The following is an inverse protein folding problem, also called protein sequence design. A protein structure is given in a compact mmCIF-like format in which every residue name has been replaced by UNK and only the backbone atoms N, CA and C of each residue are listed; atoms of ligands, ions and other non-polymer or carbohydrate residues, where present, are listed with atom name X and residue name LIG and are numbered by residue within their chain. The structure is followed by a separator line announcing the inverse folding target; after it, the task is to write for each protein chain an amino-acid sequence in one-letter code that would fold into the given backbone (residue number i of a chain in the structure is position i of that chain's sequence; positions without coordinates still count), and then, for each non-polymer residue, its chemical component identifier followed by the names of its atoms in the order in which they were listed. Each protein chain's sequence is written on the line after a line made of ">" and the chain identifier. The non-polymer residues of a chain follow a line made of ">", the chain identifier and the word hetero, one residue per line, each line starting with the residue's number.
data_IF_183556527642
#
_entry.id   IF_183556527642
#
_cell.length_a   1.000
_cell.length_b   1.000
_cell.length_c   1.000
_cell.angle_alpha   90.00
_cell.angle_beta   90.00
_cell.angle_gamma   90.00
#
_symmetry.space_group_name_H-M   'P 1'
#
loop_
_entity.id
_entity.type
_entity.pdbx_description
1 polymer ?
#
# COMPACT_ATOMS: atom_id res chain seq x y z
N UNK A 1 16.97 9.07 8.74
CA UNK A 1 16.05 8.48 7.59
C UNK A 1 16.53 7.50 7.13
N UNK A 2 15.45 6.33 6.73
CA UNK A 2 15.96 4.99 5.56
C UNK A 2 17.18 5.31 4.70
N UNK A 3 17.84 4.63 4.01
CA UNK A 3 18.83 4.70 3.13
C UNK A 3 17.98 4.52 1.80
N UNK A 4 18.55 5.28 0.83
CA UNK A 4 18.29 4.85 -0.83
C UNK A 4 17.68 3.48 -0.64
N UNK A 5 18.15 2.27 0.01
CA UNK A 5 17.20 1.18 -0.66
C UNK A 5 16.14 1.05 0.37
N UNK A 6 16.52 1.48 1.42
CA UNK A 6 15.37 0.89 2.47
C UNK A 6 13.91 1.84 2.27
N UNK A 7 14.48 3.04 1.65
CA UNK A 7 13.06 3.81 0.97
C UNK A 7 12.65 3.05 -0.01
N UNK A 8 12.75 2.50 -0.55
CA UNK A 8 12.26 1.68 -1.44
C UNK A 8 10.85 1.19 -0.95
N UNK A 9 10.84 0.94 0.67
CA UNK A 9 9.00 0.62 1.40
C UNK A 9 8.42 1.61 0.73
N UNK A 10 8.43 2.83 0.45
CA UNK A 10 7.53 4.05 0.39
C UNK A 10 7.46 4.36 -1.13
N UNK A 11 8.53 4.25 -1.72
CA UNK A 11 8.93 4.61 -2.99
C UNK A 11 8.46 4.31 -4.24
N UNK A 12 8.59 2.44 -4.09
CA UNK A 12 8.04 1.17 -4.65
C UNK A 12 7.09 0.99 -4.43
N UNK A 13 5.65 0.82 -4.74
CA UNK A 13 4.65 -0.41 -4.42
C UNK A 13 5.29 -1.99 -4.49
N UNK A 14 5.70 -1.71 -5.87
CA UNK A 14 6.65 -3.07 -6.45
C UNK A 14 7.00 -4.06 -5.79
N UNK A 15 8.64 -3.05 -4.78
CA UNK A 15 9.30 -3.35 -4.11
C UNK A 15 8.75 -4.20 -2.68
N UNK A 16 7.49 -3.06 -2.07
CA UNK A 16 7.04 -3.78 -1.06
C UNK A 16 6.40 -4.88 -0.75
N UNK A 17 5.74 -5.05 -2.45
CA UNK A 17 4.85 -6.12 -2.64
C UNK A 17 5.49 -7.27 -2.69
N UNK A 18 6.99 -7.00 -3.31
CA UNK A 18 7.71 -8.25 -3.63
C UNK A 18 8.07 -8.60 -1.95
N UNK A 19 8.84 -7.98 -1.32
CA UNK A 19 8.90 -8.23 0.06
C UNK A 19 7.69 -8.56 1.06
N UNK A 20 6.54 -8.04 0.99
CA UNK A 20 5.60 -9.04 1.74
C UNK A 20 5.43 -10.42 1.31
N UNK A 21 5.81 -10.33 -0.15
CA UNK A 21 5.12 -11.97 -0.54
C UNK A 21 6.65 -12.82 -0.22
N UNK A 22 8.38 -12.31 -0.05
CA UNK A 22 8.83 -13.22 -0.05
C UNK A 22 8.95 -13.85 1.82
N UNK A 23 8.62 -12.65 2.42
CA UNK A 23 8.64 -12.53 4.22
C UNK A 23 7.00 -12.90 4.51
N UNK A 24 6.06 -13.45 3.85
CA UNK A 24 4.78 -13.74 4.08
C UNK A 24 4.44 -13.00 4.99
N UNK A 25 4.19 -11.33 4.50
CA UNK A 25 3.87 -10.14 5.44
C UNK A 25 2.51 -10.31 4.66
N UNK A 26 1.36 -9.93 5.82
CA UNK A 26 0.40 -10.52 4.66
C UNK A 26 0.01 -9.13 4.64
N UNK A 27 -0.31 -8.74 3.40
CA UNK A 27 -1.31 -7.98 2.28
C UNK A 27 -2.18 -8.21 1.22
N UNK A 28 -2.92 -7.23 0.61
CA UNK A 28 -3.88 -7.56 -0.37
C UNK A 28 -3.17 -8.50 -1.73
N UNK A 29 -4.05 -9.66 -2.01
CA UNK A 29 -3.32 -10.50 -3.22
C UNK A 29 -3.06 -9.39 -4.41
N UNK A 30 -1.90 -10.04 -5.38
CA UNK A 30 -1.51 -8.83 -6.13
C UNK A 30 -1.23 -9.42 -7.55
N UNK A 31 -1.49 -8.57 -8.76
CA UNK A 31 -0.45 -8.97 -9.87
C UNK A 31 0.71 -7.74 -9.88
N UNK A 32 1.68 -7.73 -10.37
CA UNK A 32 2.63 -6.90 -10.91
C UNK A 32 2.50 -7.14 -12.64
N UNK A 33 2.41 -5.78 -13.43
CA UNK A 33 2.72 -6.00 -14.79
C UNK A 33 3.52 -4.95 -15.60
N UNK A 34 4.10 -5.76 -16.38
CA UNK A 34 4.87 -4.64 -17.47
C UNK A 34 4.59 -4.04 -18.31
N UNK A 35 3.50 -4.47 -19.53
CA UNK A 35 2.42 -4.33 -20.29
C UNK A 35 1.26 -4.24 -19.81
N UNK A 36 0.95 -3.60 -20.79
CA UNK A 36 -1.13 -3.52 -21.28
C UNK A 36 -1.73 -5.17 -21.06
N UNK A 37 -0.93 -5.73 -22.05
CA UNK A 37 -1.56 -6.86 -22.50
C UNK A 37 -1.32 -7.85 -21.71
N UNK A 38 -0.50 -8.13 -20.88
CA UNK A 38 -0.82 -9.03 -19.15
C UNK A 38 -1.50 -8.83 -18.41
N UNK A 39 -1.56 -6.97 -17.98
CA UNK A 39 -2.78 -6.45 -17.06
C UNK A 39 -4.12 -7.24 -17.71
N UNK A 40 -4.67 -6.51 -18.60
CA UNK A 40 -5.71 -6.79 -19.33
C UNK A 40 -6.05 -8.18 -19.41
N UNK A 41 -4.95 -9.25 -19.60
CA UNK A 41 -5.19 -10.47 -19.40
C UNK A 41 -5.78 -11.01 -18.17
N UNK A 42 -4.62 -10.55 -16.83
CA UNK A 42 -4.98 -10.50 -15.57
C UNK A 42 -6.26 -10.12 -15.31
N UNK A 43 -7.06 -8.74 -15.74
CA UNK A 43 -8.32 -7.90 -15.39
C UNK A 43 -9.27 -9.03 -16.06
N UNK A 44 -9.26 -9.93 -16.88
CA UNK A 44 -10.26 -10.41 -17.01
C UNK A 44 -10.46 -12.00 -16.57
N UNK A 45 -10.37 -12.32 -15.59
CA UNK A 45 -9.44 -13.28 -14.76
C UNK A 45 -10.07 -12.77 -13.19
N UNK A 46 -10.08 -11.45 -13.03
CA UNK A 46 -10.47 -10.57 -12.06
C UNK A 46 -11.63 -10.79 -11.34
N UNK A 47 -11.75 -10.86 -10.19
CA UNK A 47 -13.35 -10.73 -9.71
C UNK A 47 -13.25 -9.24 -8.72
N UNK A 48 -14.47 -8.40 -9.23
CA UNK A 48 -14.58 -7.34 -9.03
C UNK A 48 -15.23 -6.84 -7.69
N UNK A 49 -14.85 -5.70 -7.06
CA UNK A 49 -13.72 -4.37 -6.84
C UNK A 49 -12.77 -4.89 -7.15
N UNK A 50 -11.87 -4.23 -7.80
CA UNK A 50 -10.12 -4.48 -7.70
C UNK A 50 -9.54 -2.72 -7.37
N UNK A 51 -8.19 -2.51 -6.87
CA UNK A 51 -7.72 -1.72 -6.93
C UNK A 51 -6.25 -1.43 -8.06
N UNK A 52 -6.39 -0.65 -8.92
CA UNK A 52 -5.35 -0.77 -10.17
C UNK A 52 -4.24 0.41 -9.31
N UNK A 53 -3.26 0.27 -9.49
CA UNK A 53 -2.09 1.22 -9.03
C UNK A 53 -0.74 1.43 -10.16
N UNK A 54 -0.24 2.63 -9.85
CA UNK A 54 0.77 2.99 -10.90
C UNK A 54 2.35 2.89 -9.31
N UNK A 55 3.05 2.57 -10.00
CA UNK A 55 4.53 2.08 -9.62
C UNK A 55 5.32 3.37 -9.56
N UNK A 56 4.85 4.31 -8.95
CA UNK A 56 5.40 5.71 -8.72
C UNK A 56 4.99 6.44 -7.01
N UNK A 57 5.50 7.38 -7.51
CA UNK A 57 5.22 8.46 -6.39
C UNK A 57 3.98 9.42 -6.90
N UNK A 58 3.25 9.03 -7.40
CA UNK A 58 1.88 9.70 -7.96
C UNK A 58 1.62 10.42 -7.03
N UNK A 59 1.68 10.95 -6.06
CA UNK A 59 1.19 11.89 -4.76
C UNK A 59 -0.34 11.24 -4.24
N UNK A 60 -0.58 9.92 -4.12
CA UNK A 60 -2.13 9.13 -4.11
C UNK A 60 -2.73 9.41 -5.29
N UNK A 61 -2.54 9.65 -6.10
CA UNK A 61 -3.42 9.98 -7.36
C UNK A 61 -3.29 9.20 -8.15
N UNK A 62 -2.16 7.99 -8.53
CA UNK A 62 -2.26 6.85 -9.29
C UNK A 62 -2.92 5.45 -8.90
N UNK A 63 -4.13 5.39 -8.10
CA UNK A 63 -4.72 4.29 -7.50
C UNK A 63 -6.41 4.93 -7.37
N UNK A 64 -6.65 3.56 -8.89
CA UNK A 64 -8.18 3.52 -8.90
C UNK A 64 -8.38 2.29 -8.06
N UNK A 65 -9.89 2.40 -7.65
CA UNK A 65 -10.84 1.79 -7.33
C UNK A 65 -11.51 0.98 -8.58
N UNK A 66 -11.84 -0.11 -9.19
CA UNK A 66 -12.48 -0.45 -10.82
C UNK A 66 -13.77 -1.14 -10.23
N UNK A 67 -14.66 -0.83 -10.10
CA UNK A 67 -16.19 -1.83 -10.21
C UNK A 67 -16.31 -3.07 -11.28
N UNK A 68 -15.69 -2.77 -12.53
CA UNK A 68 -15.84 -3.58 -13.42
C UNK A 68 -15.16 -3.26 -14.65
N UNK A 69 -14.58 -3.96 -15.63
CA UNK A 69 -13.34 -4.71 -16.93
C UNK A 69 -13.54 -3.24 -16.98
N UNK A 70 -14.50 -2.78 -17.77
CA UNK A 70 -14.52 -0.82 -18.48
C UNK A 70 -13.45 0.11 -17.44
N UNK A 71 -13.78 -0.17 -16.03
CA UNK A 71 -13.48 1.29 -15.52
C UNK A 71 -11.47 0.54 -15.30
N UNK A 72 -11.13 -0.93 -15.48
CA UNK A 72 -10.34 -1.52 -15.04
C UNK A 72 -9.45 -1.14 -16.60
N UNK A 73 -9.60 -1.01 -17.57
CA UNK A 73 -9.20 -0.84 -18.83
C UNK A 73 -8.48 0.33 -19.31
N UNK A 74 -9.74 1.14 -18.84
CA UNK A 74 -9.23 2.81 -18.68
C UNK A 74 -7.99 3.03 -17.66
N UNK A 75 -8.19 2.29 -16.43
CA UNK A 75 -6.81 2.93 -15.47
C UNK A 75 -5.78 2.72 -16.53
N UNK A 76 -5.79 1.21 -16.41
CA UNK A 76 -4.62 0.54 -17.30
C UNK A 76 -3.97 1.26 -18.54
N UNK A 77 -4.67 2.14 -19.36
CA UNK A 77 -4.58 2.77 -20.38
C UNK A 77 -4.21 4.20 -19.83
N UNK A 78 -4.70 4.65 -18.91
CA UNK A 78 -4.29 6.13 -18.56
C UNK A 78 -2.73 5.63 -17.72
N UNK A 79 -2.54 5.11 -17.07
CA UNK A 79 -0.88 4.24 -15.93
C UNK A 79 -0.14 4.39 -17.58
N UNK A 80 -0.33 3.45 -18.20
CA UNK A 80 0.93 3.30 -19.06
C UNK A 80 1.29 4.15 -20.32
N UNK A 81 -0.15 4.74 -20.43
CA UNK A 81 0.05 6.43 -21.74
C UNK A 81 0.70 7.33 -20.31
N UNK A 82 1.17 7.34 -19.22
CA UNK A 82 1.98 7.97 -18.73
C UNK A 82 1.55 9.07 -17.93
N UNK A 83 -0.03 9.05 -17.99
CA UNK A 83 -1.20 10.10 -16.96
C UNK A 83 0.02 10.51 -15.41
N UNK A 84 0.63 9.77 -14.81
CA UNK A 84 1.15 9.90 -13.14
C UNK A 84 2.77 9.29 -13.64
N UNK A 85 3.55 10.03 -15.02
CA UNK A 85 4.63 9.96 -15.26
C UNK A 85 5.12 8.50 -16.05
N UNK A 86 6.30 8.09 -15.92
CA UNK A 86 6.99 6.85 -16.61
C UNK A 86 6.61 5.85 -14.94
N UNK A 87 5.36 5.29 -15.03
CA UNK A 87 5.18 3.87 -14.43
C UNK A 87 5.62 2.84 -15.27
N UNK A 88 7.17 2.09 -15.10
CA UNK A 88 7.54 0.79 -15.20
C UNK A 88 6.45 0.00 -14.65
N UNK A 89 6.00 -0.15 -13.65
CA UNK A 89 4.91 -1.24 -13.54
C UNK A 89 3.56 -0.93 -13.66
N UNK A 90 2.96 -1.86 -13.37
CA UNK A 90 1.17 -1.19 -12.77
C UNK A 90 1.15 -2.56 -11.98
N UNK A 91 0.53 -2.02 -10.97
CA UNK A 91 -0.29 -3.12 -9.88
C UNK A 91 -1.61 -3.41 -10.28
N UNK A 92 -2.43 -4.73 -10.12
CA UNK A 92 -3.55 -5.39 -9.88
C UNK A 92 -3.59 -5.55 -8.07
N UNK A 93 -4.62 -5.17 -7.57
CA UNK A 93 -5.00 -6.08 -6.27
C UNK A 93 -6.32 -6.25 -5.96
N UNK A 94 -6.70 -7.10 -5.14
CA UNK A 94 -7.90 -7.39 -4.51
C UNK A 94 -8.44 -5.89 -3.25
N UNK A 95 -9.62 -5.65 -3.80
CA UNK A 95 -10.08 -5.04 -3.32
C UNK A 95 -10.45 -5.29 -1.38
N UNK A 96 -9.95 -4.56 -0.85
CA UNK A 96 -9.80 -4.83 0.68
C UNK A 96 -10.96 -4.39 0.82
N UNK A 97 -11.98 -5.15 1.59
CA UNK A 97 -13.20 -4.36 2.59
C UNK A 97 -12.78 -3.75 3.75
N UNK A 98 -12.90 -2.65 4.73
CA UNK A 98 -12.50 -2.81 5.97
C UNK A 98 -12.26 -1.10 6.65
N UNK A 99 -12.18 -0.64 7.75
CA UNK A 99 -11.87 0.71 8.02
C UNK A 99 -10.09 0.26 8.31
N UNK A 100 -9.72 1.29 7.85
CA UNK A 100 -8.11 1.78 7.81
C UNK A 100 -7.60 2.37 8.87
N UNK A 101 -6.52 2.35 9.55
CA UNK A 101 -6.17 2.85 10.65
C UNK A 101 -4.82 3.35 10.31
N UNK A 102 -3.95 4.11 10.79
CA UNK A 102 -2.05 4.21 10.33
C UNK A 102 -1.74 3.75 11.58
N UNK A 103 -0.54 3.08 11.61
CA UNK A 103 0.22 2.36 12.81
C UNK A 103 1.53 3.33 12.59
N UNK A 104 2.19 3.59 13.75
CA UNK A 104 3.93 4.62 13.25
C UNK A 104 4.73 3.68 14.13
N UNK A 105 5.68 3.58 13.89
CA UNK A 105 6.85 3.03 14.51
C UNK A 105 8.16 3.85 13.82
N UNK A 106 8.96 3.86 14.79
CA UNK A 106 10.33 4.75 14.49
C UNK A 106 11.66 3.53 15.01
N UNK A 107 12.48 3.55 13.82
CA UNK A 107 13.55 2.47 14.03
C UNK A 107 14.65 3.18 14.45
N UNK A 108 15.94 2.57 14.86
CA UNK A 108 16.84 3.06 14.96
C UNK A 108 18.15 1.87 14.27
N UNK A 109 17.25 0.75 13.39
CA UNK A 109 18.29 -0.43 12.51
C UNK A 109 18.26 -1.52 13.28
N UNK A 110 17.93 -1.23 15.05
CA UNK A 110 18.40 -2.83 15.63
C UNK A 110 16.92 -2.81 16.24
N UNK A 111 16.33 -2.01 17.02
CA UNK A 111 14.91 -1.96 17.99
C UNK A 111 14.09 -1.04 17.10
N UNK A 112 12.95 -0.83 17.77
CA UNK A 112 11.79 0.06 17.18
C UNK A 112 10.71 0.68 18.28
N UNK A 113 10.13 1.62 18.81
CA UNK A 113 9.12 2.31 19.11
C UNK A 113 8.09 2.13 18.43
N UNK A 114 6.85 2.23 18.91
CA UNK A 114 5.53 2.56 18.37
C UNK A 114 5.12 3.58 19.10
N UNK A 115 4.41 4.45 18.22
CA UNK A 115 3.49 5.74 18.62
C UNK A 115 2.34 5.28 18.55
N UNK A 116 1.14 6.28 19.18
CA UNK A 116 -0.68 6.05 19.21
C UNK A 116 -0.89 6.10 17.38
N UNK A 117 -1.84 5.31 17.61
CA UNK A 117 -2.53 5.30 16.27
C UNK A 117 -3.13 6.21 15.88
N UNK A 118 -3.46 6.26 14.51
CA UNK A 118 -4.40 7.60 14.17
C UNK A 118 -5.41 7.10 12.97
N UNK A 119 -6.62 7.89 12.75
CA UNK A 119 -7.40 6.81 11.86
C UNK A 119 -7.97 8.87 11.40
N UNK A 120 -7.91 9.07 9.91
CA UNK A 120 -8.28 9.85 9.11
C UNK A 120 -9.25 9.53 7.77
N UNK A 121 -10.34 10.84 7.75
CA UNK A 121 -11.33 10.79 7.28
C UNK A 121 -10.88 11.47 5.95
N UNK A 122 -10.87 9.88 4.79
CA UNK A 122 -10.07 10.52 3.54
C UNK A 122 -11.05 10.49 2.48
N UNK A 123 -12.57 10.07 2.95
CA UNK A 123 -13.92 9.80 1.90
C UNK A 123 -14.33 11.77 2.20
N UNK A 124 -14.67 12.06 0.94
CA UNK A 124 -15.29 13.03 0.44
C UNK A 124 -16.67 13.50 1.23
N UNK A 125 -17.38 12.70 1.22
CA UNK A 125 -18.78 12.47 1.70
C UNK A 125 -19.36 11.76 2.98
N UNK A 126 -20.25 12.07 3.95
CA UNK A 126 -20.62 11.21 4.72
C UNK A 126 -20.82 10.24 4.72
N UNK A 127 -20.14 9.19 5.96
CA UNK A 127 -20.90 7.67 5.70
C UNK A 127 -19.56 7.23 5.47
N UNK A 128 -18.71 7.71 4.71
CA UNK A 128 -17.25 6.97 4.15
C UNK A 128 -17.36 6.92 3.16
N UNK A 129 -18.15 7.77 1.96
CA UNK A 129 -18.57 7.64 0.68
C UNK A 129 -17.87 8.97 0.27
N UNK A 130 -17.71 8.12 -1.65
CA UNK A 130 -17.48 9.34 -2.50
C UNK A 130 -15.84 9.30 -2.76
N UNK A 131 -15.46 9.78 -3.17
CA UNK A 131 -14.01 10.04 -3.72
C UNK A 131 -12.99 10.08 -2.36
N UNK A 132 -12.18 9.39 -2.32
CA UNK A 132 -10.74 10.28 -1.78
C UNK A 132 -10.22 11.37 -1.94
N UNK A 133 -9.71 11.92 -0.66
CA UNK A 133 -9.18 13.18 -0.85
C UNK A 133 -7.68 12.75 0.04
N UNK A 134 -7.09 13.83 0.45
CA UNK A 134 -5.86 14.12 0.83
C UNK A 134 -6.20 14.39 2.71
N UNK A 135 -7.18 13.74 3.09
CA UNK A 135 -7.91 13.92 4.46
C UNK A 135 -8.29 15.17 4.85
N UNK A 136 -9.92 14.92 5.43
CA UNK A 136 -10.69 15.67 5.67
C UNK A 136 -10.65 15.77 7.57
N UNK A 137 -10.11 15.38 8.04
CA UNK A 137 -9.19 15.21 9.16
C UNK A 137 -8.56 14.02 10.14
N UNK A 138 -8.37 14.12 11.59
CA UNK A 138 -7.95 12.88 11.49
C UNK A 138 -8.67 12.94 13.36
N UNK A 139 -7.62 11.62 13.84
CA UNK A 139 -8.06 11.39 15.40
C UNK A 139 -6.98 10.28 15.81
N UNK A 140 -6.38 10.43 16.82
CA UNK A 140 -5.73 9.44 17.29
C UNK A 140 -6.10 9.54 19.06
N UNK A 141 -6.24 8.05 19.35
CA UNK A 141 -5.65 6.90 19.26
C UNK A 141 -7.06 6.52 18.03
N UNK A 142 -6.78 5.58 17.05
CA UNK A 142 -7.79 5.00 16.27
C UNK A 142 -8.81 3.92 17.44
N UNK A 143 -9.93 3.96 16.88
CA UNK A 143 -10.61 3.26 17.75
C UNK A 143 -10.51 1.96 17.80
N UNK A 144 -9.93 1.53 16.60
CA UNK A 144 -9.77 0.03 15.98
C UNK A 144 -8.68 -0.65 16.77
N UNK A 145 -7.84 -0.40 17.51
CA UNK A 145 -6.41 -0.69 18.22
C UNK A 145 -6.96 -1.27 19.27
N UNK A 146 -6.55 -2.25 19.79
CA UNK A 146 -6.50 -3.17 20.91
C UNK A 146 -5.01 -3.95 21.12
N UNK A 147 -4.76 -4.54 22.32
CA UNK A 147 -3.56 -5.18 22.08
C UNK A 147 -3.27 -6.55 21.70
N UNK A 148 -4.69 -7.36 21.09
CA UNK A 148 -4.38 -8.32 20.13
C UNK A 148 -4.01 -7.77 18.98
N UNK A 149 -4.99 -6.93 18.40
CA UNK A 149 -5.00 -6.43 17.18
C UNK A 149 -2.85 -5.61 16.86
N UNK A 150 -2.95 -4.63 17.84
CA UNK A 150 -1.49 -4.21 18.24
C UNK A 150 -0.38 -5.43 18.25
N UNK A 151 -0.39 -6.70 18.84
CA UNK A 151 0.31 -7.77 19.14
C UNK A 151 0.77 -8.47 17.37
N UNK A 152 -0.30 -8.59 17.01
CA UNK A 152 -1.01 -8.89 15.32
C UNK A 152 -0.40 -8.35 14.11
N UNK A 153 -0.21 -6.80 14.22
CA UNK A 153 0.65 -5.70 13.52
C UNK A 153 2.43 -6.25 14.05
N UNK A 154 2.29 -5.70 15.16
CA UNK A 154 3.92 -6.42 15.40
C UNK A 154 4.37 -7.31 14.77
N UNK A 155 3.58 -8.45 15.48
CA UNK A 155 4.64 -9.99 15.12
C UNK A 155 4.31 -10.29 13.30
N UNK A 156 3.23 -9.50 12.74
CA UNK A 156 2.97 -10.41 11.41
C UNK A 156 3.51 -9.14 10.31
N UNK A 157 3.80 -7.76 10.99
CA UNK A 157 3.96 -7.02 9.96
C UNK A 157 5.36 -6.25 10.22
N UNK A 158 5.34 -5.57 11.46
CA UNK A 158 6.41 -4.80 11.44
C UNK A 158 8.04 -5.89 11.72
N UNK A 159 7.63 -6.30 12.53
CA UNK A 159 8.81 -7.28 12.44
C UNK A 159 9.73 -8.46 11.43
N UNK A 160 8.43 -8.64 10.69
CA UNK A 160 8.80 -9.48 9.24
C UNK A 160 9.22 -8.51 8.36
N UNK A 161 9.05 -7.30 8.64
CA UNK A 161 9.48 -6.16 7.48
C UNK A 161 10.47 -5.85 8.03
N UNK A 162 11.16 -5.62 9.35
CA UNK A 162 12.95 -4.92 9.52
C UNK A 162 13.35 -6.20 9.26
N UNK A 163 12.94 -7.32 9.86
CA UNK A 163 14.05 -8.66 9.07
C UNK A 163 14.09 -9.17 7.64
N UNK A 164 13.14 -8.71 6.86
CA UNK A 164 13.49 -9.07 5.46
C UNK A 164 14.15 -7.65 5.08
N UNK A 165 14.16 -6.90 5.25
CA UNK A 165 15.08 -5.39 4.42
C UNK A 165 16.57 -5.98 5.66
N UNK A 166 16.55 -6.31 6.85
CA UNK A 166 18.14 -6.71 7.12
C UNK A 166 18.45 -8.76 6.36
N UNK A 167 17.75 -9.09 6.16
CA UNK A 167 18.00 -10.29 5.28
C UNK A 167 18.04 -10.12 3.75
N UNK A 168 17.98 -8.73 3.56
CA UNK A 168 18.38 -8.17 2.39
C UNK A 168 20.04 -7.08 2.32
N UNK A 169 20.41 -7.16 3.21
CA UNK A 169 21.39 -6.24 3.86
C UNK A 169 21.12 -4.49 3.78
N UNK A 170 20.02 -4.55 4.07
CA UNK A 170 19.09 -2.93 3.97
C UNK A 170 19.13 -2.45 5.40
N UNK A 171 19.35 -2.08 6.36
CA UNK A 171 19.05 -2.04 7.84
C UNK A 171 17.59 -1.01 7.17
N UNK A 172 16.88 -0.51 8.41
CA UNK A 172 16.15 0.28 8.30
C UNK A 172 16.07 1.59 9.43
N UNK A 173 16.00 2.57 9.22
CA UNK A 173 16.25 3.68 10.45
C UNK A 173 15.74 4.55 10.20
N UNK A 174 14.56 5.12 10.78
CA UNK A 174 13.78 6.67 10.46
C UNK A 174 12.30 5.54 10.93
N UNK A 175 11.20 6.44 10.56
CA UNK A 175 9.72 6.73 10.34
C UNK A 175 9.29 5.58 9.50
N UNK A 176 8.24 4.75 10.04
CA UNK A 176 7.71 3.81 9.27
C UNK A 176 6.21 3.65 9.69
N UNK A 177 5.28 3.85 8.96
CA UNK A 177 3.91 3.76 9.07
C UNK A 177 3.04 3.02 8.02
#
# INVERSE_FOLDING_TARGET
>A
GPNKNASQLEGSKTFTKKLCKKFHIPTAKFGIFENKEEANKFLLSSNFPIVIKADNLAAGKGVYICNNEIEGNIAIEEIFNGKFGDAKNLLIEEFLEGEEMSFFTIHDGKTFKYFETAQDHKRVLEGDKGKNTGGMGAYSPSRLINEELKNKIINKIIKPTLKGLDDMGTEYKGFLY
#
